data_IF_681880844163
#
_entry.id   IF_681880844163
#
_cell.length_a   1.000
_cell.length_b   1.000
_cell.length_c   1.000
_cell.angle_alpha   90.00
_cell.angle_beta   90.00
_cell.angle_gamma   90.00
#
_symmetry.space_group_name_H-M   'P 1'
#
loop_
_entity.id
_entity.type
_entity.pdbx_description
1 polymer ?
#
# COMPACT_ATOMS: atom_id res chain seq x y z
N UNK A 1 -19.94 -1.86 -5.69
CA UNK A 1 -20.18 -0.89 -6.76
C UNK A 1 -18.90 -0.44 -7.74
N UNK A 2 -18.58 -0.40 -8.51
CA UNK A 2 -17.57 -0.02 -9.45
C UNK A 2 -18.30 1.08 -9.70
N UNK A 3 -17.37 1.94 -10.06
CA UNK A 3 -17.59 3.37 -10.15
C UNK A 3 -16.85 3.64 -11.86
N UNK A 4 -17.42 4.10 -12.69
CA UNK A 4 -16.87 4.86 -14.00
C UNK A 4 -16.43 6.03 -14.20
N UNK A 5 -15.19 6.36 -14.94
CA UNK A 5 -14.82 7.92 -15.28
C UNK A 5 -13.83 7.50 -16.23
N UNK A 6 -14.63 8.90 -17.23
CA UNK A 6 -14.09 8.94 -18.62
C UNK A 6 -13.01 10.47 -18.68
N UNK A 7 -12.19 9.86 -19.47
CA UNK A 7 -11.41 10.86 -20.11
C UNK A 7 -11.48 11.53 -21.38
N UNK A 8 -11.57 13.14 -21.95
CA UNK A 8 -11.66 13.63 -23.42
C UNK A 8 -10.38 13.54 -23.73
N UNK A 9 -10.38 12.89 -25.46
CA UNK A 9 -9.08 13.22 -25.96
C UNK A 9 -8.71 14.49 -26.25
N UNK A 10 -9.39 15.59 -26.29
CA UNK A 10 -9.20 17.08 -25.89
C UNK A 10 -8.97 17.40 -27.80
N UNK A 11 -7.64 18.63 -28.17
CA UNK A 11 -7.44 18.59 -29.43
C UNK A 11 -6.26 18.13 -29.51
N UNK A 12 -5.23 17.61 -28.71
CA UNK A 12 -4.13 16.76 -28.67
C UNK A 12 -4.06 15.95 -28.26
N UNK A 13 -2.70 14.58 -28.68
CA UNK A 13 -2.55 13.76 -27.87
C UNK A 13 -2.42 13.20 -26.64
N UNK A 14 -2.51 14.97 -25.77
CA UNK A 14 -2.00 14.87 -24.64
C UNK A 14 -2.60 13.88 -23.62
N UNK A 15 -3.94 13.79 -23.56
CA UNK A 15 -4.58 13.41 -22.72
C UNK A 15 -4.84 11.88 -22.90
N UNK A 16 -4.25 11.33 -23.88
CA UNK A 16 -4.06 9.84 -24.39
C UNK A 16 -3.06 9.41 -23.99
N UNK A 17 -1.65 10.22 -23.90
CA UNK A 17 -0.56 10.10 -23.06
C UNK A 17 -0.59 9.93 -21.81
N UNK A 18 -0.71 10.91 -21.18
CA UNK A 18 -1.61 11.09 -19.74
C UNK A 18 -2.74 9.80 -19.39
N UNK A 19 -3.15 9.46 -20.07
CA UNK A 19 -4.30 7.77 -19.49
C UNK A 19 -3.66 6.59 -19.56
N UNK A 20 -2.61 6.73 -20.87
CA UNK A 20 -1.76 5.32 -20.86
C UNK A 20 -0.75 5.08 -19.67
N UNK A 21 -0.38 6.32 -18.88
CA UNK A 21 0.36 6.39 -17.70
C UNK A 21 0.11 6.00 -16.63
N UNK A 22 -1.36 5.87 -16.75
CA UNK A 22 -2.12 5.46 -15.39
C UNK A 22 -2.19 3.55 -15.14
N UNK A 23 -1.72 3.35 -14.05
CA UNK A 23 -2.14 2.04 -13.70
C UNK A 23 -3.12 1.06 -12.87
N UNK A 24 -3.64 -0.17 -12.49
CA UNK A 24 -4.01 -0.74 -11.46
C UNK A 24 -3.67 -0.64 -10.09
N UNK A 25 -4.02 0.65 -9.62
CA UNK A 25 -3.40 1.07 -8.05
C UNK A 25 -3.22 1.99 -7.93
N UNK A 26 -3.26 3.27 -9.01
CA UNK A 26 -3.64 4.39 -8.93
C UNK A 26 -4.27 4.90 -8.20
N UNK A 27 -4.12 6.13 -7.49
CA UNK A 27 -5.16 6.91 -6.68
C UNK A 27 -5.63 7.90 -7.97
N UNK A 28 -6.71 8.50 -7.98
CA UNK A 28 -7.17 9.49 -8.85
C UNK A 28 -7.81 10.21 -7.21
N UNK A 29 -7.96 11.69 -7.60
CA UNK A 29 -8.35 12.87 -6.70
C UNK A 29 -9.01 13.22 -7.67
N UNK A 30 -10.07 13.78 -7.11
CA UNK A 30 -11.18 14.61 -7.65
C UNK A 30 -11.08 16.03 -6.87
N UNK A 31 -11.31 16.83 -7.48
CA UNK A 31 -11.03 18.14 -6.85
C UNK A 31 -11.70 19.86 -7.69
N UNK A 32 -12.88 20.19 -6.82
CA UNK A 32 -13.51 21.29 -7.11
C UNK A 32 -13.87 21.99 -5.94
N UNK A 33 -13.93 23.82 -6.37
CA UNK A 33 -14.19 24.92 -5.63
C UNK A 33 -12.80 24.94 -4.92
N UNK A 34 -11.86 24.68 -5.29
CA UNK A 34 -10.41 24.88 -4.20
C UNK A 34 -10.25 23.80 -3.48
N UNK A 35 -10.87 22.24 -3.69
CA UNK A 35 -10.56 21.54 -2.91
C UNK A 35 -10.90 20.08 -3.20
N UNK A 36 -9.73 18.96 -3.08
CA UNK A 36 -9.93 17.76 -3.11
C UNK A 36 -11.11 17.43 -2.16
N UNK A 37 -12.72 16.99 -3.18
CA UNK A 37 -13.65 16.31 -2.39
C UNK A 37 -13.74 14.50 -2.17
N UNK A 38 -12.75 13.77 -3.09
CA UNK A 38 -13.14 12.41 -3.09
C UNK A 38 -12.09 12.09 -3.96
N UNK A 39 -12.02 10.63 -3.45
CA UNK A 39 -10.31 10.18 -3.62
C UNK A 39 -11.27 8.42 -4.11
N UNK A 40 -10.06 8.18 -5.14
CA UNK A 40 -10.67 6.10 -5.54
C UNK A 40 -9.30 5.66 -5.93
N UNK A 41 -9.40 4.36 -6.18
CA UNK A 41 -8.41 3.26 -6.40
C UNK A 41 -8.47 2.92 -7.96
N UNK A 42 -7.56 3.25 -9.02
CA UNK A 42 -8.07 2.48 -10.30
C UNK A 42 -7.96 0.57 -10.41
N UNK A 43 -8.71 0.64 -10.67
CA UNK A 43 -9.07 -1.16 -10.73
C UNK A 43 -8.94 -1.47 -12.04
N UNK A 44 -9.24 -0.82 -13.29
CA UNK A 44 -8.75 -1.31 -14.55
C UNK A 44 -9.00 -0.18 -15.22
N UNK A 45 -8.78 -0.27 -16.94
CA UNK A 45 -8.80 0.92 -18.08
C UNK A 45 -9.02 -0.06 -19.75
N UNK A 46 -10.14 0.86 -20.13
CA UNK A 46 -11.06 0.72 -21.06
C UNK A 46 -11.15 1.80 -22.01
N UNK A 47 -10.39 1.93 -23.78
CA UNK A 47 -10.54 2.99 -24.43
C UNK A 47 -11.56 2.44 -25.29
N UNK A 48 -12.94 3.14 -25.03
CA UNK A 48 -14.10 2.73 -25.47
C UNK A 48 -14.70 3.59 -25.96
N UNK A 49 -15.27 4.18 -27.40
CA UNK A 49 -15.94 5.56 -27.97
C UNK A 49 -16.96 5.14 -27.96
N UNK A 50 -17.42 4.03 -28.29
CA UNK A 50 -19.09 3.55 -28.48
C UNK A 50 -19.88 3.59 -26.78
N UNK A 51 -18.95 3.00 -26.13
CA UNK A 51 -19.67 2.74 -24.58
C UNK A 51 -19.84 4.48 -24.11
N UNK A 52 -18.11 5.27 -24.17
CA UNK A 52 -18.69 7.12 -23.67
C UNK A 52 -19.48 7.27 -24.33
N UNK A 53 -19.76 7.28 -25.70
CA UNK A 53 -21.33 8.18 -26.62
C UNK A 53 -22.41 7.60 -25.62
N UNK A 54 -22.84 6.65 -25.14
CA UNK A 54 -23.91 5.75 -24.40
C UNK A 54 -23.82 6.18 -23.11
N UNK A 55 -22.69 6.49 -22.12
CA UNK A 55 -22.86 6.74 -21.12
C UNK A 55 -22.60 8.62 -20.90
N UNK A 56 -21.91 9.19 -21.80
CA UNK A 56 -21.99 10.58 -21.37
C UNK A 56 -22.52 11.64 -22.86
N UNK A 57 -22.78 11.03 -24.04
CA UNK A 57 -23.09 11.66 -25.30
C UNK A 57 -21.66 12.13 -25.42
N UNK A 58 -21.53 12.99 -26.55
CA UNK A 58 -20.61 14.01 -27.09
C UNK A 58 -20.82 15.01 -26.83
N UNK A 59 -19.98 15.75 -26.40
CA UNK A 59 -19.47 17.69 -26.38
C UNK A 59 -19.55 18.32 -27.16
N UNK A 60 -19.97 19.96 -27.45
CA UNK A 60 -19.71 20.96 -28.62
C UNK A 60 -19.09 20.41 -29.44
N UNK A 61 -17.39 19.69 -29.56
CA UNK A 61 -16.65 19.45 -30.57
C UNK A 61 -16.54 18.01 -30.97
N UNK A 62 -17.92 17.44 -31.07
CA UNK A 62 -18.14 16.10 -31.32
C UNK A 62 -17.03 15.11 -30.79
N UNK A 63 -16.98 15.20 -29.48
CA UNK A 63 -15.91 14.53 -28.85
C UNK A 63 -16.68 13.71 -27.86
N UNK A 64 -16.25 12.53 -26.94
CA UNK A 64 -16.91 12.19 -25.76
C UNK A 64 -15.85 11.42 -25.13
N UNK A 65 -15.74 11.36 -24.00
CA UNK A 65 -14.40 11.04 -23.04
C UNK A 65 -14.35 9.23 -22.94
N UNK A 66 -13.85 9.23 -23.83
CA UNK A 66 -13.34 7.59 -24.56
C UNK A 66 -12.53 6.83 -23.53
N UNK A 67 -11.65 7.56 -23.50
CA UNK A 67 -10.66 6.65 -22.04
C UNK A 67 -10.93 6.97 -20.80
N UNK A 68 -11.72 5.36 -20.63
CA UNK A 68 -12.34 5.07 -19.45
C UNK A 68 -11.31 4.55 -18.17
N UNK A 69 -11.66 4.68 -17.20
CA UNK A 69 -11.06 4.08 -16.22
C UNK A 69 -11.83 3.57 -14.90
N UNK A 70 -11.72 2.47 -14.64
CA UNK A 70 -12.69 2.01 -13.59
C UNK A 70 -11.85 2.32 -11.85
N UNK A 71 -13.00 2.18 -11.03
CA UNK A 71 -12.33 2.98 -9.68
C UNK A 71 -13.05 2.49 -8.37
N UNK A 72 -12.72 2.26 -7.99
CA UNK A 72 -12.92 1.65 -6.14
C UNK A 72 -12.69 2.23 -4.98
N UNK A 73 -13.42 1.71 -3.71
CA UNK A 73 -12.50 2.36 -2.88
C UNK A 73 -12.84 3.79 -3.08
N UNK A 74 -14.06 4.42 -3.30
CA UNK A 74 -14.47 5.93 -3.32
C UNK A 74 -14.35 6.83 -1.78
N UNK A 75 -13.59 7.68 -1.45
CA UNK A 75 -13.58 8.40 -0.36
C UNK A 75 -13.74 9.41 -0.04
N UNK A 76 -14.83 10.13 0.32
CA UNK A 76 -14.92 11.52 0.80
C UNK A 76 -13.46 12.08 1.62
N UNK A 77 -13.20 13.18 0.81
CA UNK A 77 -11.76 14.07 0.87
C UNK A 77 -12.45 15.23 1.48
N UNK A 78 -11.30 16.13 2.01
CA UNK A 78 -11.53 17.46 2.74
C UNK A 78 -9.95 18.11 3.28
N UNK A 79 -9.50 17.94 1.67
CA UNK A 79 -8.07 18.77 1.29
C UNK A 79 -8.35 20.11 0.68
N UNK A 80 -7.62 21.34 1.38
CA UNK A 80 -7.72 22.18 0.95
C UNK A 80 -6.73 22.37 -0.69
N UNK A 81 -6.77 22.93 -1.78
CA UNK A 81 -5.71 22.64 -3.03
C UNK A 81 -4.50 23.61 -2.89
N UNK A 82 -4.53 24.48 -1.69
CA UNK A 82 -2.50 24.83 -1.21
C UNK A 82 -2.19 23.78 -0.34
N UNK A 83 -2.46 23.01 0.49
CA UNK A 83 -2.08 22.10 0.68
C UNK A 83 -1.92 20.57 -0.22
N UNK A 84 -2.96 20.32 -0.87
CA UNK A 84 -2.09 19.94 -2.34
C UNK A 84 -0.64 20.12 -2.68
N UNK A 85 -0.79 21.53 -3.25
CA UNK A 85 -0.13 22.14 -3.87
C UNK A 85 1.35 21.94 -3.23
N UNK A 86 1.10 22.22 -1.66
CA UNK A 86 2.34 22.39 -0.55
C UNK A 86 3.10 20.92 -0.97
N UNK A 87 2.10 19.79 -0.73
CA UNK A 87 2.77 18.42 -1.03
C UNK A 87 3.71 18.17 -1.90
N UNK A 88 2.87 18.51 -3.51
CA UNK A 88 3.49 18.04 -4.40
C UNK A 88 4.40 18.98 -5.04
N UNK A 89 4.99 19.90 -4.07
CA UNK A 89 5.91 20.84 -4.36
C UNK A 89 5.16 22.14 -5.77
N UNK A 90 4.47 22.23 -5.81
CA UNK A 90 3.53 23.60 -6.36
C UNK A 90 3.56 24.61 -5.67
N UNK A 91 3.86 25.83 -6.86
CA UNK A 91 3.07 27.10 -6.04
C UNK A 91 2.02 27.46 -5.57
N UNK A 92 2.04 27.89 -4.84
CA UNK A 92 0.56 28.04 -3.93
C UNK A 92 -0.99 28.31 -4.63
N UNK A 93 -0.42 29.45 -5.09
CA UNK A 93 -1.66 29.58 -6.49
C UNK A 93 -2.04 28.61 -7.64
N UNK A 94 -0.99 27.68 -7.59
CA UNK A 94 -1.54 26.45 -8.71
C UNK A 94 -2.82 26.49 -8.55
N UNK A 95 -3.24 25.89 -10.08
CA UNK A 95 -4.76 25.30 -10.17
C UNK A 95 -5.32 24.29 -10.55
N UNK A 96 -5.50 23.21 -10.29
CA UNK A 96 -5.53 21.86 -11.21
C UNK A 96 -6.32 22.08 -12.41
N UNK A 97 -6.13 22.01 -13.46
CA UNK A 97 -6.88 22.07 -14.48
C UNK A 97 -7.43 20.80 -15.49
N UNK A 98 -8.41 20.68 -15.76
CA UNK A 98 -8.62 19.62 -16.65
C UNK A 98 -7.50 17.58 -15.93
N UNK A 99 -7.86 17.23 -16.43
CA UNK A 99 -7.01 15.81 -16.49
C UNK A 99 -5.45 16.10 -16.52
N UNK A 100 -4.72 15.47 -15.29
CA UNK A 100 -3.44 15.73 -15.19
C UNK A 100 -2.78 14.38 -14.37
N UNK A 101 -1.62 13.79 -14.47
CA UNK A 101 -1.05 12.31 -13.68
C UNK A 101 0.55 12.95 -13.22
N UNK A 102 0.62 12.80 -12.02
CA UNK A 102 1.79 13.12 -10.98
C UNK A 102 3.23 11.85 -11.93
N UNK A 103 4.18 12.45 -11.59
CA UNK A 103 5.40 11.72 -11.77
C UNK A 103 5.65 10.60 -10.68
N UNK A 104 6.07 9.82 -10.09
CA UNK A 104 5.92 8.70 -9.50
C UNK A 104 6.94 9.83 -7.88
N UNK A 105 7.70 10.65 -7.65
CA UNK A 105 8.13 11.62 -6.49
C UNK A 105 6.60 12.63 -6.18
N UNK A 106 6.26 13.64 -7.20
CA UNK A 106 5.22 13.79 -6.41
C UNK A 106 3.81 12.76 -6.05
N UNK A 107 3.78 11.71 -6.49
CA UNK A 107 2.75 10.95 -6.43
C UNK A 107 3.09 10.19 -5.18
N UNK A 108 4.28 10.11 -4.93
CA UNK A 108 4.63 9.36 -3.20
C UNK A 108 4.86 10.65 -2.15
N UNK A 109 4.73 12.32 -2.47
CA UNK A 109 4.91 13.42 -1.50
C UNK A 109 3.53 12.82 -1.56
N UNK A 110 2.33 13.31 -1.88
CA UNK A 110 1.00 13.46 -2.16
C UNK A 110 0.53 12.68 -1.28
N UNK A 111 0.42 10.92 -1.75
CA UNK A 111 0.34 9.81 -0.74
C UNK A 111 0.41 10.34 0.90
N UNK A 112 1.69 10.16 0.79
CA UNK A 112 2.25 10.87 2.52
C UNK A 112 1.56 11.70 2.80
N UNK A 113 1.86 12.76 2.55
CA UNK A 113 1.70 13.99 3.29
C UNK A 113 0.50 14.46 3.62
N UNK A 114 -0.48 13.64 2.88
CA UNK A 114 -2.16 14.14 2.44
C UNK A 114 -2.84 12.92 2.94
N UNK A 115 -1.80 11.76 3.31
CA UNK A 115 -2.72 10.88 3.96
C UNK A 115 -4.10 9.90 3.15
N UNK A 116 -3.69 9.90 1.57
CA UNK A 116 -4.73 9.71 0.32
C UNK A 116 -5.47 8.45 0.69
N UNK A 117 -4.13 7.71 1.03
CA UNK A 117 -4.50 6.37 1.14
C UNK A 117 -5.02 6.44 2.65
N UNK A 118 -5.96 6.42 3.08
CA UNK A 118 -6.79 6.52 4.58
C UNK A 118 -6.94 5.38 4.59
N UNK A 119 -7.02 4.43 4.06
CA UNK A 119 -6.64 2.59 4.38
C UNK A 119 -5.42 2.17 4.45
N UNK A 120 -4.35 2.80 4.09
CA UNK A 120 -3.13 2.20 4.37
C UNK A 120 -3.14 2.78 5.41
N UNK A 121 -2.58 2.55 6.76
CA UNK A 121 -1.95 2.84 7.83
C UNK A 121 -1.01 2.23 8.14
N UNK A 122 0.61 3.25 8.39
CA UNK A 122 1.63 2.12 8.33
C UNK A 122 1.44 1.11 9.54
N UNK A 123 1.91 -0.25 8.96
CA UNK A 123 1.51 -1.52 9.67
C UNK A 123 2.38 -1.51 11.58
N UNK A 124 3.14 -0.64 11.36
CA UNK A 124 3.78 -0.02 12.96
C UNK A 124 2.84 0.75 13.67
N UNK A 125 2.14 1.66 13.05
CA UNK A 125 1.24 2.90 13.47
C UNK A 125 -0.13 1.29 13.91
N UNK A 126 -0.50 0.87 13.24
CA UNK A 126 -1.18 -0.38 13.81
C UNK A 126 -1.41 -0.91 14.47
N UNK A 127 0.28 -1.93 14.57
CA UNK A 127 0.55 -2.66 15.63
C UNK A 127 0.72 -1.22 16.91
N UNK A 128 1.19 -0.65 17.40
CA UNK A 128 1.09 -0.12 18.41
C UNK A 128 -0.26 0.21 19.05
N UNK A 129 -1.23 1.15 18.13
CA UNK A 129 -2.40 1.25 18.32
C UNK A 129 -2.89 -0.10 18.92
N UNK A 130 -3.07 -1.44 18.82
CA UNK A 130 -3.61 -2.38 18.64
C UNK A 130 -2.65 -3.06 19.89
N UNK A 131 -1.51 -3.20 20.12
CA UNK A 131 -1.00 -2.82 21.67
C UNK A 131 -1.72 -2.24 22.62
N UNK A 132 -1.81 -0.74 22.84
CA UNK A 132 -2.61 -0.37 23.35
C UNK A 132 -4.02 -0.50 23.63
N UNK A 133 -4.73 -0.84 22.45
CA UNK A 133 -6.12 -1.96 22.76
C UNK A 133 -5.90 -2.72 23.86
N UNK A 134 -5.44 -4.28 23.37
CA UNK A 134 -5.23 -5.28 24.56
C UNK A 134 -4.85 -4.89 25.31
N UNK A 135 -3.53 -4.07 26.02
CA UNK A 135 -3.36 -3.34 27.20
C UNK A 135 -4.02 -2.83 27.74
N UNK A 136 -5.29 -2.49 27.64
CA UNK A 136 -6.56 -2.17 28.27
C UNK A 136 -6.97 -3.43 28.19
N UNK A 137 -7.58 -4.17 27.09
CA UNK A 137 -8.18 -5.62 27.37
C UNK A 137 -7.56 -6.66 28.81
N UNK A 138 -6.45 -6.36 28.70
CA UNK A 138 -5.68 -7.16 30.18
C UNK A 138 -6.18 -6.46 31.08
N UNK A 139 -6.23 -5.12 31.48
CA UNK A 139 -6.51 -4.39 32.37
C UNK A 139 -8.32 -4.63 32.98
N UNK A 140 -8.99 -4.96 31.63
CA UNK A 140 -10.10 -5.08 32.62
C UNK A 140 -10.89 -6.28 33.09
N UNK A 141 -11.88 -6.27 33.77
CA UNK A 141 -12.46 -7.69 33.78
C UNK A 141 -12.81 -9.00 32.87
N UNK A 142 -12.64 -10.05 33.24
CA UNK A 142 -13.20 -11.63 31.75
C UNK A 142 -14.69 -10.79 31.59
N UNK A 143 -15.43 -10.28 32.55
CA UNK A 143 -17.44 -10.34 32.27
C UNK A 143 -17.40 -8.85 31.22
N UNK A 144 -16.76 -8.28 31.90
CA UNK A 144 -16.67 -6.84 30.76
C UNK A 144 -15.89 -7.34 29.51
N UNK A 145 -15.05 -7.83 29.23
CA UNK A 145 -14.87 -8.89 27.71
C UNK A 145 -15.67 -9.04 27.53
N UNK A 146 -16.23 -10.41 27.80
CA UNK A 146 -17.42 -11.15 27.47
C UNK A 146 -18.49 -10.17 26.80
N UNK A 147 -19.28 -9.24 27.93
CA UNK A 147 -19.86 -8.24 27.13
C UNK A 147 -19.83 -7.81 25.68
N UNK A 148 -18.32 -6.87 25.78
CA UNK A 148 -18.12 -6.85 24.46
C UNK A 148 -18.28 -6.98 23.06
N UNK A 149 -17.15 -8.74 23.56
CA UNK A 149 -17.75 -9.30 22.28
C UNK A 149 -19.42 -9.91 21.90
N UNK A 150 -20.38 -10.22 22.86
CA UNK A 150 -21.63 -10.04 22.61
C UNK A 150 -22.06 -9.04 21.92
N UNK A 151 -21.45 -7.68 21.79
CA UNK A 151 -21.82 -7.24 21.38
C UNK A 151 -21.46 -6.38 19.68
N UNK A 152 -20.23 -7.16 19.75
CA UNK A 152 -19.10 -6.70 18.95
C UNK A 152 -19.77 -7.61 17.45
N UNK A 153 -19.67 -6.98 16.13
CA UNK A 153 -19.49 -7.83 14.77
C UNK A 153 -18.40 -8.71 14.83
N UNK A 154 -18.76 -9.98 14.87
CA UNK A 154 -18.09 -11.50 14.51
C UNK A 154 -16.76 -11.27 13.39
N UNK A 155 -17.57 -10.58 12.18
CA UNK A 155 -16.78 -10.42 11.00
C UNK A 155 -15.86 -9.47 11.21
N UNK A 156 -14.68 -9.35 11.42
CA UNK A 156 -13.65 -8.38 11.41
C UNK A 156 -13.49 -6.99 10.42
N UNK A 157 -13.34 -6.69 10.12
CA UNK A 157 -12.88 -5.33 8.59
C UNK A 157 -11.94 -5.61 8.41
N UNK A 158 -11.41 -5.55 7.06
CA UNK A 158 -10.38 -5.96 6.54
C UNK A 158 -9.52 -5.00 6.65
N UNK A 159 -8.27 -4.66 6.64
CA UNK A 159 -7.45 -3.13 6.58
C UNK A 159 -6.45 -3.38 5.96
N UNK A 160 -6.04 -2.05 4.64
CA UNK A 160 -4.58 -2.43 4.28
C UNK A 160 -3.48 -1.84 5.04
N UNK A 161 -2.33 -2.26 5.46
CA UNK A 161 -1.29 -1.67 5.80
C UNK A 161 -0.19 -1.67 4.82
N UNK A 162 0.63 -0.40 5.47
CA UNK A 162 2.32 -0.28 4.53
C UNK A 162 3.41 -1.01 5.20
N UNK A 163 4.31 -1.44 5.07
CA UNK A 163 5.53 -2.12 5.05
C UNK A 163 6.68 -1.30 4.76
N UNK A 164 7.75 -0.92 4.91
CA UNK A 164 9.00 -1.36 4.22
C UNK A 164 9.57 -2.31 3.99
N UNK A 165 10.13 -2.48 3.33
CA UNK A 165 11.03 -3.63 2.54
C UNK A 165 12.20 -3.45 2.38
N UNK A 166 13.20 -4.18 2.73
CA UNK A 166 14.21 -4.62 1.85
C UNK A 166 14.43 -5.47 0.86
N UNK A 167 14.83 -4.69 -0.11
CA UNK A 167 15.34 -5.88 -1.44
C UNK A 167 16.56 -6.53 -1.13
N UNK A 168 16.46 -7.62 -0.51
CA UNK A 168 17.59 -8.53 -0.57
C UNK A 168 18.40 -9.55 -1.75
N UNK A 169 19.30 -9.49 -1.67
CA UNK A 169 20.25 -10.45 -2.89
C UNK A 169 19.84 -12.20 -2.07
N UNK A 170 19.08 -12.66 -2.95
CA UNK A 170 19.03 -13.85 -3.19
C UNK A 170 19.66 -14.81 -2.90
N UNK A 171 21.22 -14.90 -3.66
CA UNK A 171 21.93 -15.45 -3.24
C UNK A 171 22.87 -15.60 -1.99
N UNK A 172 22.69 -14.49 -1.06
CA UNK A 172 22.87 -14.31 0.43
C UNK A 172 22.13 -15.28 0.63
N UNK A 173 20.64 -15.01 0.59
CA UNK A 173 19.94 -15.98 1.09
C UNK A 173 20.34 -17.21 1.08
N UNK A 174 20.04 -17.75 -0.13
CA UNK A 174 20.50 -19.55 -0.50
C UNK A 174 21.57 -19.85 0.38
N UNK A 175 22.96 -19.31 -0.06
CA UNK A 175 24.44 -19.35 0.98
C UNK A 175 24.41 -19.34 2.28
N UNK A 176 23.34 -18.70 2.70
CA UNK A 176 23.50 -18.71 4.58
C UNK A 176 22.52 -19.92 4.71
N UNK A 177 21.45 -20.31 3.98
CA UNK A 177 20.34 -21.52 4.62
C UNK A 177 21.04 -23.02 3.85
N UNK A 178 22.31 -22.92 2.94
CA UNK A 178 22.91 -24.27 2.80
C UNK A 178 24.10 -24.14 3.74
N UNK A 179 24.46 -23.13 4.23
CA UNK A 179 25.56 -23.28 5.23
C UNK A 179 24.66 -23.92 6.39
N UNK A 180 23.88 -24.16 6.92
CA UNK A 180 23.12 -23.74 8.08
C UNK A 180 22.59 -25.45 7.81
N UNK A 181 22.65 -25.79 6.39
CA UNK A 181 22.40 -27.63 6.42
C UNK A 181 21.08 -27.85 7.27
N UNK A 182 20.25 -27.07 6.99
CA UNK A 182 18.49 -27.42 8.21
C UNK A 182 18.40 -27.29 9.86
N UNK A 183 19.62 -26.87 10.44
CA UNK A 183 20.01 -26.59 11.56
C UNK A 183 20.09 -24.90 11.91
N UNK A 184 19.22 -24.73 12.90
CA UNK A 184 19.49 -23.14 13.43
C UNK A 184 20.52 -22.92 13.94
N UNK A 185 21.75 -21.69 13.46
CA UNK A 185 22.74 -21.17 13.78
C UNK A 185 22.77 -20.77 15.54
N UNK A 186 21.61 -20.24 16.25
CA UNK A 186 21.71 -20.22 17.21
C UNK A 186 21.66 -21.16 18.37
N UNK A 187 20.68 -21.81 17.84
CA UNK A 187 20.37 -23.12 19.06
C UNK A 187 20.80 -24.37 18.71
N UNK A 188 21.22 -25.02 17.68
CA UNK A 188 21.67 -25.95 17.11
C UNK A 188 20.48 -26.84 16.48
N UNK A 189 19.51 -26.53 17.31
CA UNK A 189 18.40 -27.23 16.81
C UNK A 189 17.93 -27.14 15.36
N UNK A 190 17.27 -28.60 15.03
CA UNK A 190 16.71 -28.58 13.26
C UNK A 190 15.43 -27.89 12.93
N UNK A 191 15.76 -27.54 11.83
CA UNK A 191 14.73 -26.64 11.49
C UNK A 191 13.08 -27.47 11.59
N UNK A 192 12.22 -26.88 12.55
CA UNK A 192 11.38 -26.93 12.81
C UNK A 192 10.23 -27.64 12.35
N UNK A 193 10.15 -27.37 10.83
CA UNK A 193 9.19 -28.30 9.95
C UNK A 193 10.16 -28.34 8.58
N UNK A 194 9.77 -28.94 8.13
CA UNK A 194 9.63 -28.35 6.03
C UNK A 194 8.73 -28.13 5.32
N UNK A 195 9.66 -27.45 4.24
CA UNK A 195 8.43 -26.55 3.41
C UNK A 195 7.21 -27.31 3.03
N UNK A 196 6.32 -27.42 2.71
CA UNK A 196 5.38 -28.09 1.97
C UNK A 196 5.73 -27.47 0.72
N UNK A 197 6.09 -26.36 0.15
CA UNK A 197 6.20 -26.41 -1.31
C UNK A 197 7.45 -26.72 -2.08
N UNK A 198 8.74 -27.35 -1.08
CA UNK A 198 9.81 -27.86 -2.18
C UNK A 198 10.71 -28.69 -1.19
N UNK A 199 9.50 -28.97 0.06
CA UNK A 199 10.55 -30.11 1.22
C UNK A 199 11.67 -29.87 1.73
N UNK A 200 12.00 -28.27 1.38
CA UNK A 200 13.39 -27.88 2.60
C UNK A 200 12.91 -27.51 3.92
N UNK A 201 14.07 -27.88 4.54
CA UNK A 201 14.03 -27.00 6.15
C UNK A 201 13.62 -25.86 6.19
N UNK A 202 12.60 -25.68 6.89
CA UNK A 202 12.47 -24.19 7.57
C UNK A 202 13.18 -23.54 8.18
N UNK A 203 13.90 -22.80 7.55
CA UNK A 203 14.87 -21.46 8.27
C UNK A 203 14.76 -20.39 7.66
N UNK A 204 14.67 -19.26 8.80
CA UNK A 204 14.48 -17.28 8.87
C UNK A 204 15.85 -16.85 8.08
N UNK A 205 16.67 -16.38 7.35
CA UNK A 205 17.87 -15.54 7.07
C UNK A 205 17.82 -14.17 8.18
N UNK A 206 18.43 -13.96 8.81
CA UNK A 206 18.43 -12.85 9.39
C UNK A 206 19.91 -12.25 9.41
N UNK A 207 19.81 -10.62 9.76
CA UNK A 207 21.01 -10.08 9.39
C UNK A 207 21.48 -9.61 11.13
N UNK A 208 22.93 -9.51 11.01
CA UNK A 208 23.63 -9.67 12.62
C UNK A 208 23.63 -7.78 12.80
N UNK A 209 24.00 -7.39 12.08
CA UNK A 209 23.95 -5.70 12.10
C UNK A 209 22.30 -6.33 11.29
N UNK A 210 21.51 -5.13 11.80
CA UNK A 210 20.27 -4.85 10.67
C UNK A 210 20.41 -3.84 9.50
N UNK A 211 19.65 -4.89 8.56
CA UNK A 211 19.75 -3.28 7.46
C UNK A 211 19.30 -2.44 7.53
N UNK A 212 18.59 -2.07 8.42
CA UNK A 212 17.86 -0.76 9.16
C UNK A 212 18.59 0.22 10.00
N UNK A 213 19.49 -0.09 10.36
CA UNK A 213 20.94 0.38 11.11
C UNK A 213 22.14 0.74 10.22
N UNK A 214 22.07 0.21 8.84
CA UNK A 214 22.77 0.33 7.51
C UNK A 214 23.99 -1.17 7.67
N UNK A 215 23.39 -1.97 8.03
CA UNK A 215 23.97 -3.59 8.00
C UNK A 215 23.98 -4.13 6.39
N UNK A 216 25.14 -4.52 5.82
CA UNK A 216 25.11 -5.00 4.56
C UNK A 216 24.42 -6.45 4.95
N UNK A 217 24.09 -6.37 3.34
CA UNK A 217 23.63 -7.87 2.61
C UNK A 217 24.36 -8.72 2.31
N UNK A 218 24.96 -9.43 3.43
CA UNK A 218 25.98 -10.29 3.14
C UNK A 218 26.19 -11.39 3.33
N UNK A 219 26.83 -12.27 3.38
CA UNK A 219 26.69 -14.13 3.95
C UNK A 219 27.14 -14.05 5.44
N UNK A 220 28.39 -12.82 5.73
CA UNK A 220 29.17 -13.20 6.82
C UNK A 220 28.23 -11.78 8.06
N UNK A 221 27.25 -11.13 7.52
CA UNK A 221 26.28 -10.02 8.27
C UNK A 221 24.94 -11.18 8.55
N UNK A 222 24.78 -12.34 7.38
CA UNK A 222 23.87 -13.05 7.86
C UNK A 222 24.06 -14.05 8.91
N UNK A 223 22.61 -15.03 9.13
CA UNK A 223 22.82 -15.94 10.07
C UNK A 223 21.10 -16.97 9.59
N UNK A 224 20.99 -18.16 9.59
CA UNK A 224 19.98 -18.95 9.60
C UNK A 224 19.14 -19.11 10.79
N UNK A 225 18.09 -18.98 11.00
CA UNK A 225 17.46 -18.96 12.33
C UNK A 225 15.94 -19.88 12.48
N UNK A 226 16.01 -20.54 13.16
CA UNK A 226 14.37 -21.14 13.86
C UNK A 226 13.26 -19.99 14.15
N UNK A 227 12.53 -20.06 13.81
CA UNK A 227 11.25 -19.02 14.15
C UNK A 227 11.36 -18.31 15.24
N UNK A 228 11.31 -19.67 16.37
CA UNK A 228 11.85 -19.16 17.99
C UNK A 228 12.75 -18.29 18.29
N UNK A 229 13.99 -18.92 17.74
CA UNK A 229 14.68 -17.73 18.00
C UNK A 229 14.93 -16.62 17.11
N UNK A 230 14.49 -16.49 15.63
CA UNK A 230 14.38 -15.40 15.01
C UNK A 230 13.69 -13.84 15.89
N UNK A 231 12.36 -14.68 16.48
CA UNK A 231 11.18 -13.82 17.15
C UNK A 231 12.35 -13.19 18.67
N UNK A 232 13.05 -14.61 18.95
CA UNK A 232 13.58 -13.80 20.29
C UNK A 232 14.72 -12.74 19.70
N UNK A 233 15.47 -12.56 18.65
CA UNK A 233 16.65 -11.41 18.62
C UNK A 233 15.70 -10.42 18.19
N UNK A 234 14.29 -10.57 17.85
CA UNK A 234 13.64 -9.18 17.54
C UNK A 234 12.76 -8.66 18.50
N UNK A 235 12.42 -9.41 19.87
CA UNK A 235 11.35 -9.74 20.58
C UNK A 235 12.20 -9.11 22.09
N UNK A 236 13.23 -9.76 22.41
CA UNK A 236 13.74 -9.84 23.68
C UNK A 236 13.02 -11.75 24.15
#
# INVERSE_FOLDING_TARGET
>A
MVQIWGVNPGTTIANENKWLRIKSGDIVLFSANKRIFSSGIVTDKLHNKNLAKELWGMNDDNQTWEYIYFLKDINEQNIEITEFNQAVGYASNYVIQGFSVLDGEKSAKAIEDLGLIQNMIPLKIYQENLEKKIKHSRNITRQERLNRLGRSNKLPKIIQTMSNQYQRNPDVIVEVLLRANGNCEKCGNPASFMRASDGSPYLEVHHKIFLSEGGEDTVDNAIALCPNCHREVHFG
#
